data_IF_049626641220
#
_entry.id   IF_049626641220
#
_cell.length_a   1.000
_cell.length_b   1.000
_cell.length_c   1.000
_cell.angle_alpha   90.00
_cell.angle_beta   90.00
_cell.angle_gamma   90.00
#
_symmetry.space_group_name_H-M   'P 1'
#
loop_
_entity.id
_entity.type
_entity.pdbx_description
1 polymer ?
#
# COMPACT_ATOMS: atom_id res chain seq x y z
N UNK A 1 23.35 -3.54 -8.00
CA UNK A 1 22.48 -2.41 -7.31
C UNK A 1 21.21 -2.96 -7.40
N UNK A 2 20.40 -3.29 -5.82
CA UNK A 2 19.13 -3.44 -5.97
C UNK A 2 17.98 -2.17 -6.25
N UNK A 3 17.39 -2.43 -7.01
CA UNK A 3 16.46 -1.29 -7.73
C UNK A 3 15.43 -1.70 -7.64
N UNK A 4 14.42 -1.25 -7.01
CA UNK A 4 13.04 -1.26 -7.67
C UNK A 4 12.61 -0.58 -9.07
N UNK A 5 12.02 -1.36 -10.17
CA UNK A 5 12.04 -0.91 -11.52
C UNK A 5 10.75 -0.50 -11.80
N UNK A 6 10.08 0.43 -12.23
CA UNK A 6 8.58 1.03 -12.40
C UNK A 6 8.73 1.08 -13.57
N UNK A 7 7.63 0.67 -14.84
CA UNK A 7 6.93 0.87 -15.89
C UNK A 7 6.30 1.99 -16.13
N UNK A 8 6.55 3.16 -17.22
CA UNK A 8 5.87 4.42 -17.10
C UNK A 8 6.60 4.82 -18.80
N UNK A 9 4.99 4.25 -19.47
CA UNK A 9 4.68 4.79 -21.01
C UNK A 9 6.21 4.03 -21.95
N UNK A 10 6.14 2.55 -21.74
CA UNK A 10 7.21 2.13 -22.69
C UNK A 10 8.99 2.67 -22.28
N UNK A 11 8.79 3.38 -20.44
CA UNK A 11 10.22 3.60 -20.11
C UNK A 11 10.41 2.82 -18.53
N UNK A 12 11.60 2.60 -18.36
CA UNK A 12 12.13 2.20 -17.13
C UNK A 12 12.55 3.59 -15.89
N UNK A 13 11.94 3.47 -14.81
CA UNK A 13 12.52 4.40 -13.87
C UNK A 13 12.82 3.48 -12.82
N UNK A 14 14.03 3.46 -12.32
CA UNK A 14 14.72 2.73 -11.38
C UNK A 14 14.52 3.69 -10.13
N UNK A 15 14.11 2.80 -8.69
CA UNK A 15 14.51 3.72 -7.10
C UNK A 15 15.49 2.81 -6.94
N UNK A 16 16.55 3.55 -5.65
CA UNK A 16 17.10 3.23 -4.80
C UNK A 16 16.71 2.24 -3.55
N UNK A 17 15.26 3.19 -3.17
CA UNK A 17 14.37 2.69 -1.99
C UNK A 17 13.06 2.79 -2.15
N UNK A 18 11.88 1.86 -1.93
CA UNK A 18 10.29 1.50 -1.80
C UNK A 18 10.26 3.14 -1.22
N UNK A 19 10.80 3.38 -0.49
CA UNK A 19 10.24 5.35 0.33
C UNK A 19 10.29 6.05 -0.99
N UNK A 20 11.81 6.23 -1.53
CA UNK A 20 11.48 7.10 -2.58
C UNK A 20 10.64 7.05 -3.85
N UNK A 21 10.12 5.52 -4.08
CA UNK A 21 9.20 5.47 -4.91
C UNK A 21 8.00 5.83 -4.46
N UNK A 22 7.34 5.73 -3.29
CA UNK A 22 6.06 6.30 -2.51
C UNK A 22 6.17 7.07 -2.50
N UNK A 23 6.93 8.24 -2.54
CA UNK A 23 6.72 10.15 -2.78
C UNK A 23 6.16 10.31 -3.69
N UNK A 24 6.02 9.64 -4.91
CA UNK A 24 5.27 9.95 -6.09
C UNK A 24 3.88 8.93 -5.94
N UNK A 25 3.81 8.17 -5.17
CA UNK A 25 2.62 7.46 -5.16
C UNK A 25 1.54 7.76 -3.97
N UNK A 26 1.59 7.83 -2.92
CA UNK A 26 0.79 8.49 -1.57
C UNK A 26 0.51 9.88 -2.40
N UNK A 27 0.78 10.37 -2.76
CA UNK A 27 0.47 12.03 -3.17
C UNK A 27 -0.88 11.71 -4.49
N UNK A 28 -0.52 11.07 -4.74
CA UNK A 28 -1.72 10.47 -6.11
C UNK A 28 -2.47 9.48 -5.58
N UNK A 29 -2.84 8.81 -4.51
CA UNK A 29 -3.53 7.71 -4.18
C UNK A 29 -4.80 8.45 -2.66
N UNK A 30 -4.15 9.53 -2.43
CA UNK A 30 -4.75 9.98 -1.19
C UNK A 30 -4.82 11.62 -0.98
N UNK A 31 -5.65 11.99 -1.42
CA UNK A 31 -5.62 13.68 -0.96
C UNK A 31 -4.55 13.93 0.45
N UNK A 32 -3.48 14.98 0.27
CA UNK A 32 -2.39 14.87 1.34
C UNK A 32 -3.08 15.59 2.32
N UNK A 33 -4.26 16.55 2.63
CA UNK A 33 -4.91 17.08 3.98
C UNK A 33 -5.99 16.12 4.37
N UNK A 34 -5.97 14.98 4.15
CA UNK A 34 -6.55 14.16 4.84
C UNK A 34 -5.99 13.75 6.33
N UNK A 35 -6.22 13.15 7.03
CA UNK A 35 -5.63 13.12 8.79
C UNK A 35 -4.22 12.21 8.36
N UNK A 36 -2.65 12.58 9.24
CA UNK A 36 -1.96 11.75 8.81
C UNK A 36 -2.01 10.49 9.41
N UNK A 37 -2.77 9.77 10.28
CA UNK A 37 -2.62 8.60 10.49
C UNK A 37 -2.91 7.81 9.00
N UNK A 38 -4.25 8.40 8.20
CA UNK A 38 -4.27 7.65 7.58
C UNK A 38 -3.38 7.99 6.17
N UNK A 39 -2.80 8.85 6.37
CA UNK A 39 -1.54 8.59 4.88
C UNK A 39 -0.73 7.96 5.88
N UNK A 40 -0.39 7.69 6.63
CA UNK A 40 0.62 6.81 7.27
C UNK A 40 -0.08 5.42 7.12
N UNK A 41 -1.10 4.98 7.12
CA UNK A 41 -1.65 3.44 7.21
C UNK A 41 -1.62 2.95 5.41
N UNK A 42 -1.78 4.26 4.57
CA UNK A 42 -1.72 4.27 3.47
C UNK A 42 -0.11 4.48 2.60
N UNK A 43 0.93 4.66 3.68
CA UNK A 43 1.92 4.30 2.89
C UNK A 43 2.31 3.06 3.11
N UNK A 44 2.20 2.30 4.12
CA UNK A 44 2.50 1.51 5.40
C UNK A 44 2.00 0.09 4.06
N UNK A 45 0.79 0.41 3.67
CA UNK A 45 -0.06 -0.50 2.63
C UNK A 45 0.42 -0.54 1.31
N UNK A 46 0.89 0.27 0.70
CA UNK A 46 1.31 1.18 -0.57
C UNK A 46 2.97 0.44 -0.38
N UNK A 47 3.50 0.60 0.69
CA UNK A 47 4.88 0.07 0.85
C UNK A 47 5.05 -1.81 0.55
N UNK A 48 4.02 -1.91 1.35
CA UNK A 48 3.85 -3.56 1.48
C UNK A 48 3.84 -4.22 0.01
N UNK A 49 2.53 -3.34 -0.81
CA UNK A 49 2.23 -4.13 -2.21
C UNK A 49 3.66 -3.96 -3.00
N UNK A 50 4.19 -2.89 -2.93
CA UNK A 50 5.50 -2.86 -3.57
C UNK A 50 6.84 -3.53 -3.41
N UNK A 51 6.72 -3.73 -2.13
CA UNK A 51 8.05 -4.62 -1.54
C UNK A 51 7.58 -6.03 -2.02
N UNK A 52 5.96 -6.51 -2.66
CA UNK A 52 5.86 -8.26 -2.50
C UNK A 52 5.83 -8.21 -3.89
N UNK A 53 5.66 -6.53 -4.98
CA UNK A 53 5.87 -6.65 -6.52
C UNK A 53 7.08 -7.33 -6.62
N UNK A 54 8.01 -6.24 -5.85
CA UNK A 54 9.41 -6.43 -5.90
C UNK A 54 9.56 -7.91 -6.11
N UNK A 55 10.16 -8.82 -4.94
CA UNK A 55 9.74 -10.73 -4.72
C UNK A 55 8.69 -10.72 -5.67
N UNK A 56 8.15 -10.40 -6.53
CA UNK A 56 6.71 -11.30 -7.44
C UNK A 56 6.26 -10.57 -8.24
N UNK A 57 7.72 -10.29 -9.26
CA UNK A 57 6.95 -8.97 -10.42
C UNK A 57 5.61 -8.93 -11.27
N UNK A 58 5.23 -8.23 -11.33
CA UNK A 58 4.02 -7.61 -11.73
C UNK A 58 3.71 -7.41 -13.34
N UNK A 59 5.41 -7.17 -14.19
CA UNK A 59 5.19 -7.28 -15.21
C UNK A 59 6.77 -7.79 -15.73
N UNK A 60 6.46 -8.81 -16.25
CA UNK A 60 7.61 -9.97 -16.65
C UNK A 60 8.85 -10.04 -16.32
N UNK A 61 9.28 -10.13 -15.16
CA UNK A 61 10.30 -10.16 -14.35
C UNK A 61 11.32 -8.83 -13.83
N UNK A 62 12.02 -9.60 -14.76
CA UNK A 62 13.70 -8.30 -14.46
C UNK A 62 13.08 -6.89 -15.12
N UNK A 63 12.41 -6.79 -15.66
CA UNK A 63 12.42 -5.98 -16.78
C UNK A 63 11.34 -4.33 -15.99
N UNK A 64 10.40 -5.21 -15.29
CA UNK A 64 9.44 -4.18 -14.08
C UNK A 64 9.00 -4.98 -13.24
N UNK A 65 9.28 -3.92 -12.34
CA UNK A 65 8.31 -4.76 -11.04
C UNK A 65 6.79 -4.49 -11.04
N UNK A 66 6.46 -3.19 -11.57
CA UNK A 66 5.37 -2.01 -10.84
C UNK A 66 5.02 -1.29 -12.47
N UNK A 67 3.98 -1.18 -12.90
CA UNK A 67 3.41 0.20 -13.41
C UNK A 67 2.53 1.50 -12.63
N UNK A 68 2.70 2.58 -13.47
CA UNK A 68 2.23 3.56 -13.15
C UNK A 68 0.67 3.61 -13.23
N UNK A 69 0.09 2.69 -13.07
CA UNK A 69 -1.47 2.99 -13.73
C UNK A 69 -2.24 2.34 -12.47
N UNK A 70 -3.67 2.09 -12.66
CA UNK A 70 -4.10 1.54 -11.61
C UNK A 70 -4.58 0.26 -11.84
N UNK A 71 -3.50 -0.47 -12.76
CA UNK A 71 -3.42 -1.99 -12.85
C UNK A 71 -2.08 -2.19 -11.83
N UNK A 72 -1.15 -1.78 -11.27
CA UNK A 72 -0.49 -1.10 -9.65
C UNK A 72 -0.91 -0.76 -9.37
N UNK A 73 0.11 0.29 -8.79
CA UNK A 73 -0.28 2.09 -7.65
C UNK A 73 0.05 3.07 -9.29
N UNK A 74 -1.01 3.99 -8.73
CA UNK A 74 -0.74 5.52 -9.30
C UNK A 74 0.50 6.03 -8.75
N UNK A 75 1.41 5.96 -9.96
CA UNK A 75 2.73 7.08 -9.79
C UNK A 75 2.68 8.28 -10.74
N UNK A 76 3.19 9.63 -10.32
CA UNK A 76 3.80 10.19 -11.08
C UNK A 76 4.89 10.82 -9.96
N UNK A 77 5.61 11.73 -10.95
CA UNK A 77 6.73 12.54 -10.06
C UNK A 77 6.32 13.69 -9.67
N UNK A 78 5.93 13.67 -8.42
CA UNK A 78 5.01 14.74 -7.66
C UNK A 78 5.27 14.32 -6.53
N UNK A 79 5.72 15.27 -5.37
CA UNK A 79 5.53 14.90 -4.37
C UNK A 79 4.79 16.37 -3.45
N UNK A 80 4.58 15.89 -2.18
CA UNK A 80 3.70 16.78 -1.13
C UNK A 80 3.75 16.88 0.18
N UNK A 81 4.18 18.01 0.76
CA UNK A 81 5.25 17.64 1.91
C UNK A 81 4.28 16.65 3.16
N UNK A 82 2.99 16.89 3.50
CA UNK A 82 1.96 15.93 3.96
C UNK A 82 2.53 14.70 3.81
N UNK A 83 2.38 14.35 2.62
CA UNK A 83 2.55 12.82 2.26
C UNK A 83 3.67 12.16 2.66
N UNK A 84 4.56 13.17 2.01
CA UNK A 84 6.14 12.72 2.11
C UNK A 84 6.42 12.92 3.65
N UNK A 85 5.68 13.52 5.11
CA UNK A 85 6.35 13.54 6.05
C UNK A 85 5.56 11.71 6.58
N UNK A 86 4.25 11.24 5.94
CA UNK A 86 3.96 10.53 6.40
C UNK A 86 4.64 8.91 5.90
N UNK A 87 4.94 9.18 4.41
CA UNK A 87 5.97 8.03 3.90
C UNK A 87 7.10 7.91 5.27
N UNK A 88 7.92 9.17 5.37
CA UNK A 88 9.10 8.96 6.16
C UNK A 88 8.85 8.55 7.63
N UNK A 89 8.26 8.92 8.66
CA UNK A 89 7.59 8.14 9.72
C UNK A 89 7.44 7.11 9.64
N UNK A 90 7.16 6.24 8.26
CA UNK A 90 6.82 5.02 8.26
C UNK A 90 7.57 4.13 7.27
N UNK A 91 8.88 4.86 7.42
CA UNK A 91 10.14 4.22 6.54
C UNK A 91 10.07 2.91 6.91
N UNK A 92 10.16 2.18 5.77
CA UNK A 92 10.68 0.36 5.82
C UNK A 92 9.36 -0.07 6.27
N UNK A 93 8.19 0.30 7.19
CA UNK A 93 7.35 -0.47 7.80
C UNK A 93 6.38 -1.12 6.64
N UNK A 94 6.15 -2.36 6.55
CA UNK A 94 5.46 -3.22 6.23
C UNK A 94 4.61 -4.27 7.34
N UNK A 95 3.38 -4.72 5.99
CA UNK A 95 3.00 -5.92 6.41
C UNK A 95 3.73 -7.23 6.17
N UNK A 96 3.25 -8.19 7.17
CA UNK A 96 4.25 -9.86 7.09
C UNK A 96 3.22 -10.77 8.02
N UNK A 97 3.11 -11.31 7.01
CA UNK A 97 1.93 -12.98 7.35
C UNK A 97 3.43 -14.26 7.60
N UNK A 98 3.53 -14.47 8.70
CA UNK A 98 4.60 -16.14 8.97
C UNK A 98 5.66 -15.43 8.39
N UNK A 99 6.10 -14.08 8.26
CA UNK A 99 7.38 -13.38 8.49
C UNK A 99 7.74 -13.38 7.16
N UNK A 100 7.10 -13.34 6.05
CA UNK A 100 6.90 -12.98 4.57
C UNK A 100 6.07 -12.00 4.52
N UNK A 101 6.71 -11.16 3.58
CA UNK A 101 6.27 -9.62 3.11
C UNK A 101 4.35 -10.02 2.33
N UNK A 102 3.14 -9.41 3.11
CA UNK A 102 2.16 -9.64 2.78
C UNK A 102 1.65 -8.77 1.16
N UNK A 103 1.03 -9.39 0.46
CA UNK A 103 0.69 -8.97 -0.48
C UNK A 103 -0.89 -8.06 0.08
N UNK A 104 -0.74 -6.60 -0.28
CA UNK A 104 -1.75 -6.00 0.01
C UNK A 104 -2.46 -5.12 -0.55
N UNK A 105 -3.61 -4.71 -0.42
CA UNK A 105 -4.83 -4.07 -1.38
C UNK A 105 -5.64 -2.73 -1.04
N UNK A 106 -5.97 -2.17 -1.62
CA UNK A 106 -6.51 -0.77 -1.33
C UNK A 106 -7.29 -0.07 -2.48
N UNK A 107 -8.06 0.45 -1.98
CA UNK A 107 -8.84 1.10 -3.04
C UNK A 107 -10.07 2.45 -2.48
N UNK A 108 -10.36 3.05 -3.31
CA UNK A 108 -10.94 4.31 -2.63
C UNK A 108 -12.40 4.37 -1.68
N UNK A 109 -12.92 2.92 -2.22
CA UNK A 109 -14.08 3.34 -1.26
C UNK A 109 -14.88 1.72 -1.15
N UNK A 110 -15.25 1.13 -0.16
CA UNK A 110 -15.76 -0.15 -0.38
C UNK A 110 -17.21 -0.33 -0.62
N UNK A 111 -17.71 0.67 0.24
CA UNK A 111 -19.15 0.74 0.14
C UNK A 111 -19.80 -0.11 1.23
N UNK A 112 -19.19 0.33 2.42
CA UNK A 112 -19.74 -0.02 3.88
C UNK A 112 -18.74 -1.47 4.19
N UNK A 113 -18.47 -2.77 3.47
CA UNK A 113 -17.80 -3.71 3.73
C UNK A 113 -16.94 -4.16 2.46
N UNK A 114 -15.52 -4.51 3.07
CA UNK A 114 -14.97 -4.93 1.72
C UNK A 114 -14.93 -6.35 1.58
N UNK A 115 -14.10 -6.72 0.65
CA UNK A 115 -14.17 -7.92 0.14
C UNK A 115 -12.70 -8.91 -0.28
N UNK A 116 -13.06 -10.13 0.18
CA UNK A 116 -11.69 -11.22 0.22
C UNK A 116 -10.79 -10.62 -1.18
N UNK A 117 -9.69 -10.94 -1.11
CA UNK A 117 -9.01 -10.74 -1.84
C UNK A 117 -9.22 -11.51 -3.21
N UNK A 118 -8.00 -11.39 -4.63
CA UNK A 118 -8.52 -11.99 -5.96
C UNK A 118 -8.06 -13.48 -5.36
N UNK A 119 -7.35 -13.79 -4.73
CA UNK A 119 -7.22 -14.89 -4.38
C UNK A 119 -6.88 -15.43 -2.52
N UNK A 120 -8.01 -15.61 -1.98
CA UNK A 120 -7.87 -15.83 -1.05
C UNK A 120 -7.12 -16.96 -0.19
N UNK A 121 -6.79 -18.06 -0.69
CA UNK A 121 -5.70 -18.51 -0.18
C UNK A 121 -4.34 -18.01 -0.34
N UNK A 122 -3.98 -17.36 -1.18
CA UNK A 122 -3.14 -16.51 -1.24
C UNK A 122 -2.69 -15.04 -0.13
N UNK A 123 -3.46 -14.63 -0.34
CA UNK A 123 -3.83 -13.47 0.70
C UNK A 123 -5.23 -13.60 1.81
N UNK A 124 -4.76 -14.70 2.85
CA UNK A 124 -5.74 -15.03 3.57
C UNK A 124 -6.07 -13.95 4.81
N UNK A 125 -5.24 -12.83 5.13
CA UNK A 125 -4.98 -11.70 5.92
C UNK A 125 -6.05 -10.84 5.14
N UNK A 126 -6.28 -10.77 4.05
CA UNK A 126 -7.47 -10.13 3.09
C UNK A 126 -8.59 -10.50 3.19
N UNK A 127 -9.18 -10.21 4.12
CA UNK A 127 -10.83 -10.76 4.21
C UNK A 127 -12.02 -9.89 4.65
N UNK A 128 -12.80 -9.74 4.41
CA UNK A 128 -14.48 -8.93 4.22
C UNK A 128 -14.36 -8.44 5.77
N UNK A 129 -14.49 -7.26 6.03
CA UNK A 129 -14.80 -6.27 7.15
C UNK A 129 -15.34 -5.30 6.87
N UNK A 130 -16.24 -4.45 8.04
CA UNK A 130 -16.85 -3.47 8.25
C UNK A 130 -16.35 -2.31 7.64
N UNK A 131 -16.42 -1.12 7.42
CA UNK A 131 -15.84 -0.47 7.07
C UNK A 131 -16.98 0.87 7.33
N UNK A 132 -16.13 1.91 8.12
CA UNK A 132 -17.20 3.02 8.31
C UNK A 132 -17.36 4.47 7.68
N UNK A 133 -17.07 4.18 6.17
CA UNK A 133 -17.20 4.22 5.15
C UNK A 133 -18.42 4.75 4.56
N UNK A 134 -19.30 3.62 5.66
CA UNK A 134 -20.70 3.43 5.07
C UNK A 134 -21.41 2.80 3.72
N UNK A 135 -22.56 2.48 3.87
CA UNK A 135 -23.03 1.63 2.33
C UNK A 135 -23.22 3.41 1.42
N UNK A 136 -22.94 2.85 0.33
CA UNK A 136 -22.52 3.63 -0.89
C UNK A 136 -21.96 3.07 -1.90
N UNK A 137 -22.70 3.86 -3.43
CA UNK A 137 -21.72 3.25 -4.48
C UNK A 137 -19.79 2.77 -4.23
N UNK A 138 -19.87 1.50 -4.76
CA UNK A 138 -17.96 1.20 -4.32
C UNK A 138 -17.19 2.21 -5.49
N UNK A 139 -16.09 2.77 -5.50
CA UNK A 139 -14.74 3.29 -6.24
C UNK A 139 -13.71 2.44 -5.93
N UNK A 140 -13.64 1.75 -7.01
CA UNK A 140 -12.42 0.49 -7.05
C UNK A 140 -12.81 -0.79 -6.69
N UNK A 141 -11.41 -1.67 -6.53
CA UNK A 141 -12.23 -3.26 -6.48
C UNK A 141 -12.38 -3.39 -5.03
N UNK A 142 -12.30 -2.63 -3.85
CA UNK A 142 -12.64 -3.03 -2.58
C UNK A 142 -12.04 -3.98 -1.79
N UNK A 143 -11.20 -4.42 -2.18
CA UNK A 143 -10.16 -5.27 -1.48
C UNK A 143 -9.03 -4.94 -0.16
N UNK A 144 -8.81 -4.90 0.42
CA UNK A 144 -8.21 -4.47 1.79
C UNK A 144 -8.19 -3.44 2.08
N UNK A 145 -7.63 -2.19 2.46
CA UNK A 145 -8.01 -1.22 2.85
C UNK A 145 -8.89 -0.27 2.01
N UNK A 146 -9.55 0.93 2.75
CA UNK A 146 -10.50 1.06 2.56
C UNK A 146 -10.13 2.82 2.62
N UNK A 147 -9.99 3.53 1.47
CA UNK A 147 -9.08 4.53 1.99
C UNK A 147 -9.86 6.01 2.49
N UNK A 148 -10.92 5.78 2.10
CA UNK A 148 -12.58 6.73 2.88
C UNK A 148 -12.29 6.00 4.42
N UNK A 149 -12.48 5.00 4.41
CA UNK A 149 -13.08 4.90 5.53
C UNK A 149 -11.60 4.92 6.45
N UNK A 150 -10.16 4.61 6.72
CA UNK A 150 -9.05 5.05 6.94
C UNK A 150 -9.09 6.28 7.21
N UNK A 151 -9.19 7.15 6.39
CA UNK A 151 -9.89 8.40 6.66
C UNK A 151 -10.80 9.04 8.16
N UNK A 152 -12.08 8.39 7.54
CA UNK A 152 -13.03 8.19 9.18
C UNK A 152 -12.66 7.65 10.67
N UNK A 153 -11.27 6.25 10.10
CA UNK A 153 -10.98 5.80 11.49
C UNK A 153 -10.41 6.93 11.81
N UNK A 154 -9.42 7.42 11.53
CA UNK A 154 -8.57 8.52 11.90
C UNK A 154 -9.00 9.75 12.42
N UNK A 155 -10.14 10.07 11.82
CA UNK A 155 -11.15 11.60 12.15
C UNK A 155 -11.76 10.79 13.69
N UNK A 156 -11.94 9.78 13.84
CA UNK A 156 -12.41 9.24 15.21
C UNK A 156 -11.00 8.63 16.39
N UNK A 157 -9.79 9.36 15.92
CA UNK A 157 -8.99 9.09 16.53
C UNK A 157 -7.99 7.53 16.80
N UNK A 158 -8.65 6.70 15.94
CA UNK A 158 -7.47 5.77 15.73
C UNK A 158 -6.12 5.81 14.87
N UNK A 159 -4.98 5.87 15.31
CA UNK A 159 -3.91 5.68 14.72
C UNK A 159 -3.42 4.86 13.57
N UNK A 160 -2.50 4.86 12.76
CA UNK A 160 -2.81 4.14 11.54
C UNK A 160 -2.06 2.67 11.68
N UNK A 161 -1.59 2.16 13.08
CA UNK A 161 -1.58 0.42 13.23
C UNK A 161 -2.52 0.09 13.25
N UNK A 162 -3.99 0.67 14.04
CA UNK A 162 -5.12 0.00 14.09
C UNK A 162 -6.23 0.22 13.13
N UNK A 163 -6.36 1.20 12.41
CA UNK A 163 -6.44 1.33 11.23
C UNK A 163 -6.21 0.37 10.24
N UNK A 164 -4.53 0.02 10.27
CA UNK A 164 -4.20 -1.28 8.95
C UNK A 164 -4.41 -2.69 9.41
N UNK A 165 -4.41 -2.85 10.60
CA UNK A 165 -4.92 -3.92 11.42
C UNK A 165 -6.11 -4.21 11.27
N UNK A 166 -7.34 -3.43 10.78
CA UNK A 166 -8.86 -3.88 10.85
C UNK A 166 -8.96 -4.23 9.51
N UNK A 167 -7.87 -3.55 8.55
CA UNK A 167 -8.11 -3.80 6.82
C UNK A 167 -7.94 -5.67 6.98
N UNK A 168 -6.63 -5.71 7.74
CA UNK A 168 -5.61 -6.89 6.91
C UNK A 168 -5.54 -7.96 8.50
N UNK A 169 -6.47 -9.11 8.56
CA UNK A 169 -6.24 -9.73 9.83
C UNK A 169 -4.74 -10.94 9.98
N UNK A 170 -4.58 -10.60 11.21
CA UNK A 170 -3.39 -11.77 11.69
C UNK A 170 -1.86 -11.53 11.08
N UNK A 171 -1.66 -10.12 10.32
CA UNK A 171 -0.93 -9.68 9.80
C UNK A 171 -0.05 -9.04 11.22
N UNK A 172 1.94 -8.80 10.48
CA UNK A 172 2.80 -7.98 12.17
C UNK A 172 3.11 -7.22 10.78
N UNK A 173 3.79 -6.01 11.94
CA UNK A 173 4.26 -4.60 11.22
C UNK A 173 5.48 -5.47 11.27
N UNK A 174 6.17 -5.68 9.83
CA UNK A 174 7.77 -5.78 9.84
C UNK A 174 8.13 -4.93 8.90
N UNK A 175 9.50 -4.96 8.41
CA UNK A 175 10.66 -4.06 8.05
C UNK A 175 10.90 -4.44 6.39
N UNK A 176 11.28 -3.81 5.80
CA UNK A 176 11.76 -4.11 4.53
C UNK A 176 12.38 -2.98 3.50
N UNK A 177 13.70 -2.95 3.03
CA UNK A 177 14.37 -2.20 2.75
C UNK A 177 15.26 -3.23 1.31
N UNK A 178 15.10 -2.55 0.13
CA UNK A 178 15.97 -3.18 -0.95
C UNK A 178 17.56 -3.88 -0.68
N UNK A 179 18.41 -3.12 0.34
CA UNK A 179 19.33 -3.61 0.43
C UNK A 179 19.77 -4.68 1.63
N UNK A 180 18.73 -5.66 2.16
CA UNK A 180 18.64 -6.63 2.75
C UNK A 180 18.81 -8.00 2.40
N UNK A 181 20.09 -8.27 1.60
CA UNK A 181 20.01 -9.74 1.37
C UNK A 181 19.28 -10.34 2.35
N UNK A 182 18.19 -11.69 1.60
CA UNK A 182 17.50 -12.37 2.99
C UNK A 182 18.51 -13.00 3.98
N UNK A 183 18.88 -12.78 5.61
CA UNK A 183 19.48 -13.67 5.81
C UNK A 183 19.39 -14.91 5.85
N UNK A 184 20.60 -15.49 5.07
CA UNK A 184 20.39 -17.49 5.91
C UNK A 184 19.57 -17.83 6.78
#
# INVERSE_FOLDING_TARGET
MTVLRLLVDSRIIEFHSIDAYLLGVVPREMPALWPMEALKAQAIVARSYAAFAYLWPRHGGASAHLCNTTHCQMWRSATHPRTDQAVMETAGKVLTYHGRIAQTFYSARCGGRTVHAWNPAAAPWCQPVDCPCGPSEPNGHRRGLCQHGARIFAEQGWDHEQIVLHYFANVKFGHFELNQEEGQ
#
